data_IF_680046845945
#
_entry.id   IF_680046845945
#
_cell.length_a   1.000
_cell.length_b   1.000
_cell.length_c   1.000
_cell.angle_alpha   90.00
_cell.angle_beta   90.00
_cell.angle_gamma   90.00
#
_symmetry.space_group_name_H-M   'P 1'
#
loop_
_entity.id
_entity.type
_entity.pdbx_description
1 polymer ?
#
# COMPACT_ATOMS: atom_id res chain seq x y z
N UNK A 1 21.74 -21.61 -13.25
CA UNK A 1 20.65 -20.54 -13.26
C UNK A 1 20.74 -19.78 -11.80
N UNK A 2 21.34 -18.86 -12.29
CA UNK A 2 21.91 -17.94 -10.83
C UNK A 2 19.96 -16.99 -10.49
N UNK A 3 19.74 -16.97 -9.48
CA UNK A 3 18.16 -16.43 -9.30
C UNK A 3 18.63 -15.13 -9.60
N UNK A 4 17.75 -14.88 -10.22
CA UNK A 4 17.03 -13.53 -10.71
C UNK A 4 16.67 -12.93 -9.50
N UNK A 5 17.76 -12.15 -8.45
CA UNK A 5 17.13 -11.12 -7.23
C UNK A 5 16.14 -10.78 -7.48
N UNK A 6 15.27 -10.34 -7.92
CA UNK A 6 14.52 -9.30 -8.68
C UNK A 6 13.06 -10.08 -8.44
N UNK A 7 12.77 -11.57 -8.20
CA UNK A 7 11.31 -11.83 -7.81
C UNK A 7 11.27 -11.89 -6.66
N UNK A 8 12.29 -12.02 -6.12
CA UNK A 8 11.67 -12.37 -4.15
C UNK A 8 11.23 -10.39 -3.77
N UNK A 9 12.30 -9.70 -4.23
CA UNK A 9 12.57 -8.45 -4.12
C UNK A 9 10.92 -7.57 -4.66
N UNK A 10 9.81 -8.22 -6.02
CA UNK A 10 9.09 -7.76 -6.60
C UNK A 10 7.57 -8.31 -5.76
N UNK A 11 8.12 -9.80 -5.53
CA UNK A 11 6.72 -10.35 -5.33
C UNK A 11 6.40 -10.88 -4.34
N UNK A 12 7.69 -11.63 -3.36
CA UNK A 12 7.94 -12.54 -2.53
C UNK A 12 7.68 -12.09 -1.23
N UNK A 13 8.53 -10.69 -1.15
CA UNK A 13 8.69 -10.26 0.46
C UNK A 13 6.72 -9.53 0.71
N UNK A 14 5.96 -9.17 -0.45
CA UNK A 14 4.87 -8.41 -0.31
C UNK A 14 3.52 -10.05 0.20
N UNK A 15 4.12 -10.99 -0.73
CA UNK A 15 3.00 -11.79 0.05
C UNK A 15 3.76 -11.91 1.46
N UNK A 16 4.86 -12.36 1.79
CA UNK A 16 5.17 -12.57 2.98
C UNK A 16 4.78 -11.54 3.93
N UNK A 17 4.98 -10.27 3.96
CA UNK A 17 4.87 -9.00 4.80
C UNK A 17 2.87 -9.25 5.28
N UNK A 18 2.32 -9.51 4.32
CA UNK A 18 0.49 -9.56 4.28
C UNK A 18 0.75 -11.16 5.47
N UNK A 19 1.21 -11.81 5.08
CA UNK A 19 0.65 -13.11 6.00
C UNK A 19 1.75 -12.56 7.62
N UNK A 20 3.05 -11.98 7.29
CA UNK A 20 3.39 -11.48 8.85
C UNK A 20 2.84 -10.75 9.77
N UNK A 21 1.74 -9.60 8.89
CA UNK A 21 1.02 -9.20 9.84
C UNK A 21 -0.63 -9.73 10.24
N UNK A 22 -0.86 -11.06 9.42
CA UNK A 22 -2.23 -11.61 9.88
C UNK A 22 -2.35 -12.86 10.32
N UNK A 23 -1.17 -13.45 10.50
CA UNK A 23 -0.89 -14.80 10.64
C UNK A 23 0.76 -15.13 11.30
N UNK A 24 1.07 -14.02 12.38
CA UNK A 24 3.29 -13.86 12.55
C UNK A 24 3.23 -15.25 13.06
N UNK A 25 2.31 -16.04 13.96
CA UNK A 25 2.26 -17.43 14.10
C UNK A 25 3.24 -18.09 13.21
N UNK A 26 2.91 -18.61 12.25
CA UNK A 26 3.70 -19.65 11.29
C UNK A 26 4.82 -18.87 11.07
N UNK A 27 5.55 -17.60 11.18
CA UNK A 27 6.68 -17.51 11.10
C UNK A 27 7.44 -17.95 9.44
N UNK A 28 6.60 -17.65 9.01
CA UNK A 28 7.10 -17.85 7.23
C UNK A 28 8.43 -17.16 6.82
N UNK A 29 9.14 -17.75 6.19
CA UNK A 29 10.44 -17.52 5.68
C UNK A 29 10.25 -16.31 4.75
N UNK A 30 10.82 -14.76 5.29
CA UNK A 30 10.88 -14.13 4.25
C UNK A 30 11.27 -13.67 3.11
N UNK A 31 12.26 -15.13 2.96
CA UNK A 31 13.63 -15.06 1.70
C UNK A 31 12.52 -16.21 0.74
N UNK A 32 11.68 -16.42 0.85
CA UNK A 32 10.77 -17.15 -0.75
C UNK A 32 10.24 -16.05 -1.76
N UNK A 33 10.18 -16.43 -2.68
CA UNK A 33 10.00 -15.86 -3.63
C UNK A 33 8.50 -16.59 -4.22
N UNK A 34 7.86 -15.44 -5.44
CA UNK A 34 6.78 -16.52 -6.72
C UNK A 34 7.80 -16.97 -7.74
N UNK A 35 8.11 -17.95 -7.79
CA UNK A 35 8.97 -18.95 -8.22
C UNK A 35 8.17 -20.04 -9.01
N UNK A 36 7.83 -20.55 -10.09
CA UNK A 36 6.73 -21.65 -10.29
C UNK A 36 7.43 -23.34 -10.16
N UNK A 37 8.66 -23.39 -10.05
CA UNK A 37 10.24 -24.37 -9.44
C UNK A 37 10.64 -24.46 -8.47
N UNK A 38 9.88 -23.30 -7.65
CA UNK A 38 10.75 -23.43 -5.98
C UNK A 38 9.65 -23.43 -4.84
N UNK A 39 9.71 -23.90 -3.74
CA UNK A 39 8.81 -23.70 -2.48
C UNK A 39 8.64 -21.96 -2.47
N UNK A 40 7.00 -21.43 -2.29
CA UNK A 40 6.66 -20.39 -1.97
C UNK A 40 5.40 -20.67 -1.31
N UNK A 41 5.06 -19.53 -0.89
CA UNK A 41 3.89 -19.32 0.55
C UNK A 41 2.83 -19.80 0.06
N UNK A 42 1.98 -20.30 0.83
CA UNK A 42 0.73 -21.07 0.28
C UNK A 42 -0.19 -19.43 -0.69
N UNK A 43 -1.30 -20.39 -1.16
CA UNK A 43 -2.39 -18.96 -1.61
C UNK A 43 -2.88 -18.22 -0.89
N UNK A 44 -3.16 -19.27 0.84
CA UNK A 44 -4.30 -18.23 1.79
C UNK A 44 -3.75 -19.24 3.25
N UNK A 45 -3.78 -18.66 4.64
CA UNK A 45 -3.53 -18.61 5.13
C UNK A 45 -4.84 -18.80 6.47
N UNK A 46 -4.64 -19.50 7.43
CA UNK A 46 -5.77 -18.99 8.82
C UNK A 46 -5.02 -17.60 9.37
N UNK A 47 -6.03 -16.67 9.61
CA UNK A 47 -5.10 -15.80 10.43
C UNK A 47 -5.48 -16.26 11.40
N UNK A 48 -4.36 -15.11 12.46
CA UNK A 48 -4.37 -15.09 13.98
C UNK A 48 -5.54 -15.08 14.79
N UNK A 49 -5.96 -13.59 14.34
CA UNK A 49 -7.00 -13.04 14.57
C UNK A 49 -7.77 -12.00 13.63
N UNK A 50 -9.08 -11.95 14.06
CA UNK A 50 -10.19 -11.33 13.05
C UNK A 50 -9.40 -10.43 12.42
N UNK A 51 -9.56 -10.07 10.96
CA UNK A 51 -9.33 -8.84 10.42
C UNK A 51 -10.00 -7.85 9.90
N UNK A 52 -9.72 -6.30 10.80
CA UNK A 52 -10.76 -5.26 10.19
C UNK A 52 -10.71 -5.01 8.80
N UNK A 53 -11.44 -4.00 8.59
CA UNK A 53 -10.98 -3.19 7.56
C UNK A 53 -10.11 -2.09 7.49
N UNK A 54 -9.54 -1.49 8.42
CA UNK A 54 -9.03 -0.93 8.93
C UNK A 54 -7.54 -1.57 8.66
N UNK A 55 -7.60 -2.52 9.35
CA UNK A 55 -6.09 -3.05 9.49
C UNK A 55 -5.67 -3.64 8.13
N UNK A 56 -6.93 -4.19 6.87
CA UNK A 56 -6.26 -3.61 5.80
C UNK A 56 -5.96 -2.77 4.99
N UNK A 57 -6.34 -1.52 5.20
CA UNK A 57 -6.09 -0.24 5.02
C UNK A 57 -4.66 -0.10 5.60
N UNK A 58 -3.76 -0.33 6.30
CA UNK A 58 -2.94 -0.42 7.27
C UNK A 58 -1.79 -1.26 6.29
N UNK A 59 -2.48 -2.04 6.33
CA UNK A 59 -1.46 -2.95 5.47
C UNK A 59 -1.51 -2.90 3.99
N UNK A 60 -1.65 -2.02 3.59
CA UNK A 60 -1.92 -1.23 2.10
C UNK A 60 -0.73 -0.15 2.30
N UNK A 61 -0.59 -0.08 3.45
CA UNK A 61 0.46 1.61 3.23
C UNK A 61 1.25 1.08 4.06
N UNK A 62 1.78 -0.47 4.30
CA UNK A 62 3.10 -0.83 4.67
C UNK A 62 3.99 -0.91 3.54
N UNK A 63 5.55 -0.08 4.16
CA UNK A 63 6.62 -0.31 3.34
C UNK A 63 8.11 -0.96 4.21
N UNK A 64 7.28 -2.45 4.91
CA UNK A 64 7.87 -2.92 5.46
C UNK A 64 8.63 -2.59 6.83
N UNK A 65 8.09 -1.67 7.65
CA UNK A 65 8.57 -1.02 8.65
C UNK A 65 9.09 -1.83 10.18
N UNK A 66 9.65 -2.11 10.94
CA UNK A 66 10.04 -2.48 11.61
C UNK A 66 10.92 -4.26 11.22
N UNK A 67 11.14 -4.50 10.03
CA UNK A 67 11.14 -5.20 9.52
C UNK A 67 12.94 -5.30 9.06
N UNK A 68 13.57 -6.57 8.83
CA UNK A 68 15.04 -6.03 8.55
C UNK A 68 15.30 -5.60 6.55
N UNK A 69 13.94 -5.20 6.46
CA UNK A 69 13.44 -4.98 4.84
C UNK A 69 12.65 -3.52 5.21
N UNK A 70 12.63 -2.48 5.81
CA UNK A 70 12.09 -1.99 6.50
C UNK A 70 13.00 -0.73 5.29
N UNK A 71 12.15 -0.27 4.47
CA UNK A 71 12.01 1.14 3.50
C UNK A 71 12.53 2.27 3.93
N UNK A 72 12.12 2.99 5.56
CA UNK A 72 12.22 3.81 5.90
C UNK A 72 13.38 4.05 6.73
N UNK A 73 14.55 2.84 7.04
CA UNK A 73 15.58 3.08 7.51
C UNK A 73 16.71 2.31 6.19
N UNK A 74 18.07 3.01 6.64
CA UNK A 74 19.13 3.00 5.94
C UNK A 74 19.71 4.08 4.66
N UNK A 75 20.74 4.00 3.99
CA UNK A 75 21.27 5.02 3.73
C UNK A 75 20.34 5.53 2.22
N UNK A 76 19.16 4.21 1.63
CA UNK A 76 19.06 4.63 0.75
C UNK A 76 17.33 5.34 1.01
N UNK A 77 17.16 5.58 2.37
CA UNK A 77 16.07 6.25 2.77
C UNK A 77 16.45 8.02 3.21
N UNK A 78 17.43 8.27 2.99
CA UNK A 78 17.88 9.51 3.26
C UNK A 78 18.20 10.12 4.81
N UNK A 79 18.39 11.65 4.74
CA UNK A 79 18.27 12.07 5.97
C UNK A 79 16.90 11.79 6.74
N UNK A 80 15.67 11.50 6.07
CA UNK A 80 14.17 11.70 6.40
C UNK A 80 13.66 10.66 6.69
N UNK A 81 14.44 9.47 6.13
CA UNK A 81 13.67 8.05 6.06
C UNK A 81 12.37 7.76 5.22
N UNK A 82 12.25 8.67 3.99
CA UNK A 82 11.68 8.38 3.26
C UNK A 82 11.46 6.73 2.03
N UNK A 83 10.43 6.17 2.15
CA UNK A 83 10.21 5.30 1.95
C UNK A 83 10.23 4.44 0.53
N UNK A 84 10.14 5.64 -0.41
CA UNK A 84 9.69 5.35 -1.25
C UNK A 84 11.31 5.05 -2.34
N UNK A 85 10.86 4.21 -3.38
CA UNK A 85 12.35 4.11 -4.45
C UNK A 85 12.05 4.35 -5.68
N UNK A 86 12.38 5.09 -6.39
CA UNK A 86 11.87 5.34 -7.84
C UNK A 86 12.46 4.03 -8.76
N UNK A 87 12.03 3.14 -8.99
CA UNK A 87 12.77 2.19 -10.16
C UNK A 87 13.31 2.92 -11.27
N UNK A 88 14.43 2.43 -11.86
CA UNK A 88 15.12 3.16 -13.31
C UNK A 88 14.68 2.19 -14.19
N UNK A 89 14.54 3.25 -14.89
CA UNK A 89 14.20 2.48 -16.21
C UNK A 89 14.82 1.26 -16.71
N UNK A 90 14.36 0.34 -17.02
CA UNK A 90 14.96 -1.10 -17.70
C UNK A 90 15.97 -0.66 -18.34
N UNK A 91 17.07 -1.02 -18.34
CA UNK A 91 18.37 -0.66 -19.35
C UNK A 91 19.36 -0.08 -19.02
N UNK A 92 19.67 0.24 -17.82
CA UNK A 92 20.92 0.94 -17.15
C UNK A 92 21.66 -0.28 -16.16
N UNK A 93 22.96 0.11 -16.35
CA UNK A 93 23.55 -0.83 -15.54
C UNK A 93 24.33 -0.70 -14.35
N UNK A 94 22.58 -0.81 -13.44
CA UNK A 94 22.87 -0.83 -12.17
C UNK A 94 22.82 -2.46 -11.55
N UNK A 95 23.38 -3.12 -11.09
CA UNK A 95 23.37 -4.27 -11.28
C UNK A 95 22.60 -4.57 -9.30
N UNK A 96 21.41 -5.07 -9.37
CA UNK A 96 20.43 -5.36 -8.90
C UNK A 96 19.14 -4.75 -8.85
N UNK A 97 18.15 -4.47 -7.56
CA UNK A 97 16.83 -4.02 -7.79
C UNK A 97 16.68 -3.27 -6.48
N UNK A 98 15.39 -2.24 -6.09
CA UNK A 98 14.91 -2.06 -5.00
C UNK A 98 13.26 -2.60 -5.17
N UNK A 99 13.69 -2.84 -3.12
CA UNK A 99 12.32 -3.76 -2.44
C UNK A 99 10.86 -2.98 -3.49
N UNK A 100 10.12 -3.91 -3.68
CA UNK A 100 8.47 -3.34 -3.88
C UNK A 100 7.88 -3.67 -3.05
N UNK A 101 8.03 -2.95 -2.26
CA UNK A 101 6.78 -2.02 -1.00
C UNK A 101 5.51 -2.35 -0.75
N UNK A 102 4.48 -2.63 -0.11
CA UNK A 102 3.31 -2.54 -0.24
C UNK A 102 2.39 -1.65 -1.02
N UNK A 103 3.01 -0.11 -0.38
CA UNK A 103 2.62 1.14 -0.78
C UNK A 103 3.50 1.58 -2.09
N UNK A 104 3.51 2.08 -2.81
CA UNK A 104 4.21 2.21 -3.89
C UNK A 104 3.96 3.94 -4.49
N UNK A 105 4.93 4.42 -4.82
CA UNK A 105 4.62 6.23 -5.63
C UNK A 105 3.78 5.90 -6.97
N UNK A 106 3.73 4.74 -7.61
CA UNK A 106 3.11 4.64 -9.11
C UNK A 106 1.21 4.19 -8.40
N UNK A 107 1.21 4.11 -6.91
CA UNK A 107 -0.40 4.16 -7.12
C UNK A 107 -1.28 4.87 -6.97
N UNK A 108 -1.89 5.12 -8.05
CA UNK A 108 -3.17 5.88 -8.56
C UNK A 108 -4.37 5.75 -7.61
N UNK A 109 -4.54 4.71 -7.08
CA UNK A 109 -5.46 4.80 -6.19
C UNK A 109 -5.34 3.07 -5.34
N UNK A 110 -6.61 3.45 -4.10
CA UNK A 110 -6.55 2.03 -3.48
C UNK A 110 -7.74 1.88 -3.27
N UNK A 111 -7.99 0.70 -2.94
CA UNK A 111 -9.82 0.58 -1.95
C UNK A 111 -9.94 -0.52 -1.36
N UNK A 112 -10.89 -0.87 -0.33
CA UNK A 112 -10.93 -1.93 0.39
C UNK A 112 -12.49 -2.37 0.05
N UNK A 113 -12.88 -3.30 0.15
CA UNK A 113 -14.59 -3.34 -0.35
C UNK A 113 -14.81 -4.46 0.83
N UNK A 114 -15.79 -3.63 1.47
CA UNK A 114 -16.18 -4.79 2.75
C UNK A 114 -17.97 -4.42 2.82
N UNK A 115 -18.45 -5.88 2.90
CA UNK A 115 -19.84 -6.56 3.36
C UNK A 115 -19.84 -6.76 4.59
N UNK A 116 -21.10 -5.70 5.18
CA UNK A 116 -21.30 -5.87 6.66
C UNK A 116 -22.77 -6.72 6.63
N UNK A 117 -22.68 -7.71 6.75
CA UNK A 117 -24.06 -9.25 6.96
C UNK A 117 -24.63 -8.62 7.80
N UNK A 118 -24.41 -7.92 9.08
CA UNK A 118 -25.10 -6.93 10.04
C UNK A 118 -25.85 -6.81 10.44
N UNK A 119 -25.73 -5.74 8.53
CA UNK A 119 -26.61 -4.25 8.20
C UNK A 119 -27.56 -4.51 8.13
N UNK A 120 -28.66 -3.93 9.06
CA UNK A 120 -30.33 -4.40 8.57
C UNK A 120 -30.58 -3.59 7.07
N UNK A 121 -29.94 -2.55 6.83
CA UNK A 121 -30.59 -1.93 5.32
C UNK A 121 -29.39 -2.47 4.53
N UNK A 122 -29.90 -2.69 3.80
CA UNK A 122 -29.03 -3.33 2.54
C UNK A 122 -28.31 -2.60 1.67
N UNK A 123 -28.91 -1.18 1.42
CA UNK A 123 -28.15 0.20 0.59
C UNK A 123 -26.74 0.30 1.21
N UNK A 124 -26.83 -0.04 2.50
CA UNK A 124 -25.47 0.41 3.16
C UNK A 124 -24.75 -0.72 3.70
N UNK A 125 -25.04 -2.11 3.12
CA UNK A 125 -24.04 -3.01 3.57
C UNK A 125 -23.15 -3.05 2.96
N UNK A 126 -23.16 -2.42 1.59
CA UNK A 126 -21.38 -2.88 1.09
C UNK A 126 -21.07 -1.13 1.36
N UNK A 127 -19.79 -1.54 1.69
CA UNK A 127 -18.82 -0.12 1.66
C UNK A 127 -17.65 -0.10 0.66
N UNK A 128 -17.67 0.79 -0.02
CA UNK A 128 -16.44 0.49 -0.68
C UNK A 128 -15.19 1.91 0.00
N UNK A 129 -13.85 1.68 0.51
CA UNK A 129 -13.41 2.55 1.07
C UNK A 129 -12.75 2.53 -0.19
N UNK A 130 -12.33 3.98 0.08
CA UNK A 130 -11.55 4.50 -1.05
C UNK A 130 -11.03 5.38 -0.72
N UNK A 131 -9.13 5.17 -1.86
CA UNK A 131 -8.60 5.85 -1.28
C UNK A 131 -7.76 6.65 -2.93
N UNK A 132 -7.46 7.85 -2.87
CA UNK A 132 -6.49 8.51 -3.88
C UNK A 132 -5.30 8.43 -3.37
N UNK A 133 -4.37 8.42 -4.99
CA UNK A 133 -2.75 8.77 -4.85
C UNK A 133 -2.11 7.52 -3.90
N UNK A 134 -1.53 7.45 -3.60
CA UNK A 134 -0.46 6.44 -2.54
C UNK A 134 -1.21 6.45 -1.20
N UNK A 135 -1.24 4.40 -0.73
CA UNK A 135 -2.12 4.19 0.20
C UNK A 135 -1.36 4.94 1.40
N UNK A 136 -0.26 4.69 1.95
CA UNK A 136 0.60 5.47 2.59
C UNK A 136 -0.23 6.65 3.32
N UNK A 137 -0.58 7.66 2.40
CA UNK A 137 -1.06 9.67 2.92
C UNK A 137 -2.25 9.59 2.26
N UNK A 138 -2.76 8.24 2.08
CA UNK A 138 -3.99 8.69 1.69
C UNK A 138 -5.30 8.45 2.67
N UNK A 139 -6.28 9.16 2.59
CA UNK A 139 -7.66 9.02 3.66
C UNK A 139 -8.86 7.55 3.33
N UNK A 140 -9.23 6.99 3.87
CA UNK A 140 -10.02 5.97 2.90
C UNK A 140 -11.16 6.23 3.06
N UNK A 141 -12.34 7.13 1.94
CA UNK A 141 -13.62 7.39 1.93
C UNK A 141 -14.80 6.45 1.95
N UNK A 142 -15.50 6.15 2.42
CA UNK A 142 -16.79 5.08 2.24
C UNK A 142 -17.71 5.73 1.74
N UNK A 143 -17.82 4.89 0.75
CA UNK A 143 -18.58 4.66 -0.51
C UNK A 143 -19.51 3.95 -0.31
N UNK A 144 -20.64 4.02 0.17
CA UNK A 144 -21.84 2.90 0.05
C UNK A 144 -22.66 2.79 -1.06
N UNK A 145 -22.65 0.77 -1.26
CA UNK A 145 -23.45 0.51 -2.33
C UNK A 145 -24.74 0.64 -2.69
N UNK A 146 -25.13 1.57 -1.99
CA UNK A 146 -26.56 1.82 -2.27
C UNK A 146 -26.64 3.85 -2.62
N UNK A 147 -25.55 4.14 -3.25
CA UNK A 147 -25.67 5.37 -3.38
C UNK A 147 -25.72 5.20 -4.88
N UNK A 148 -26.51 6.45 -5.47
CA UNK A 148 -26.82 6.84 -6.97
C UNK A 148 -25.90 7.58 -7.27
N UNK A 149 -24.91 8.64 -6.56
CA UNK A 149 -24.10 9.48 -7.25
C UNK A 149 -23.14 9.17 -6.52
N UNK A 150 -21.91 9.83 -7.36
CA UNK A 150 -20.87 9.85 -6.17
C UNK A 150 -20.50 11.66 -6.13
N UNK A 151 -19.52 12.18 -5.22
CA UNK A 151 -19.54 13.36 -5.07
C UNK A 151 -18.59 13.69 -6.43
N UNK A 152 -18.41 14.94 -7.23
CA UNK A 152 -18.24 15.35 -8.04
C UNK A 152 -16.80 15.55 -7.96
N UNK A 153 -16.22 15.91 -7.37
CA UNK A 153 -14.43 16.06 -6.55
C UNK A 153 -14.08 14.54 -6.50
N UNK A 154 -14.49 13.12 -6.78
CA UNK A 154 -14.28 12.23 -6.98
C UNK A 154 -14.62 11.61 -8.35
N UNK A 155 -15.26 12.17 -9.35
CA UNK A 155 -15.80 11.69 -10.55
C UNK A 155 -14.95 12.39 -11.97
N UNK A 156 -14.89 14.05 -11.68
CA UNK A 156 -13.82 14.81 -12.70
C UNK A 156 -12.34 14.94 -12.56
N UNK A 157 -11.77 13.93 -12.16
CA UNK A 157 -10.63 13.65 -11.97
C UNK A 157 -10.07 13.85 -13.19
N UNK A 158 -8.59 14.24 -13.21
CA UNK A 158 -8.03 14.45 -14.74
C UNK A 158 -6.49 14.46 -13.58
N UNK A 159 -5.78 13.63 -13.36
CA UNK A 159 -4.11 13.39 -13.10
C UNK A 159 -2.82 14.14 -14.27
N UNK A 160 -3.60 14.59 -15.16
CA UNK A 160 -2.74 15.34 -16.21
C UNK A 160 -2.87 16.70 -16.18
N UNK A 161 -4.04 17.14 -15.43
CA UNK A 161 -4.14 18.80 -15.34
C UNK A 161 -4.29 18.88 -14.12
N UNK A 162 -3.66 19.89 -13.43
CA UNK A 162 -3.92 20.86 -12.23
C UNK A 162 -5.59 20.98 -12.14
N UNK A 163 -6.16 20.48 -10.84
CA UNK A 163 -7.79 21.18 -10.84
C UNK A 163 -8.14 21.28 -9.39
N UNK A 164 -8.32 22.44 -9.15
CA UNK A 164 -8.82 22.74 -8.13
C UNK A 164 -10.37 22.50 -8.22
N UNK A 165 -10.64 21.41 -6.82
CA UNK A 165 -12.09 21.13 -6.67
C UNK A 165 -11.69 19.43 -7.38
N UNK A 166 -10.80 18.78 -7.52
CA UNK A 166 -10.66 17.36 -7.57
C UNK A 166 -10.30 16.83 -6.44
N UNK A 167 -10.51 15.63 -6.22
CA UNK A 167 -10.25 15.19 -4.67
C UNK A 167 -8.72 14.80 -4.55
N UNK A 168 -8.07 14.76 -6.08
CA UNK A 168 -7.08 13.43 -6.22
C UNK A 168 -6.01 14.67 -5.67
N UNK A 169 -5.94 15.68 -6.26
CA UNK A 169 -4.97 16.98 -6.70
C UNK A 169 -4.59 17.20 -4.46
N UNK A 170 -5.27 17.03 -4.12
CA UNK A 170 -5.29 16.89 -2.14
C UNK A 170 -4.12 16.47 -1.56
N UNK A 171 -4.56 14.95 -1.90
CA UNK A 171 -4.09 13.61 -1.57
C UNK A 171 -2.53 13.63 -2.08
N UNK A 172 -2.74 13.61 -3.20
CA UNK A 172 -1.20 13.96 -4.52
C UNK A 172 -0.50 14.84 -3.47
N UNK A 173 -1.21 16.14 -3.51
CA UNK A 173 -0.09 17.15 -2.79
C UNK A 173 0.40 16.94 -1.60
N UNK A 174 -0.06 16.27 -0.33
CA UNK A 174 0.43 15.63 0.83
C UNK A 174 1.22 14.97 0.45
N UNK A 175 0.80 13.79 0.13
CA UNK A 175 1.92 13.04 -0.77
C UNK A 175 3.41 12.96 -0.76
N UNK A 176 3.28 14.30 -2.02
CA UNK A 176 4.34 14.52 -1.84
C UNK A 176 5.40 16.05 -1.35
N UNK A 177 4.44 16.39 -0.62
CA UNK A 177 4.67 17.03 0.73
C UNK A 177 5.86 16.30 2.04
N UNK A 178 5.21 15.32 1.80
CA UNK A 178 5.26 14.08 3.16
C UNK A 178 6.61 13.84 2.80
N UNK A 179 7.34 14.02 1.36
CA UNK A 179 8.60 13.03 1.12
C UNK A 179 9.59 13.98 1.20
N UNK A 180 9.34 15.33 1.62
CA UNK A 180 10.27 16.37 2.16
C UNK A 180 10.94 16.12 3.54
N UNK A 181 10.22 15.74 4.16
CA UNK A 181 10.70 15.75 5.89
C UNK A 181 10.07 14.73 6.01
N UNK A 182 10.02 13.29 5.53
CA UNK A 182 8.95 11.98 5.81
C UNK A 182 9.25 11.97 7.63
N UNK A 183 10.04 11.98 8.42
CA UNK A 183 10.03 11.53 9.15
C UNK A 183 9.31 12.43 10.53
N UNK A 184 9.08 13.60 9.76
CA UNK A 184 8.66 14.84 10.37
C UNK A 184 6.52 14.53 10.12
N UNK A 185 6.83 14.63 8.72
CA UNK A 185 5.45 15.42 8.49
C UNK A 185 4.47 14.06 8.35
N UNK A 186 5.29 12.73 7.91
CA UNK A 186 4.31 11.15 7.82
C UNK A 186 3.44 11.18 9.57
N UNK A 187 4.26 10.87 10.34
CA UNK A 187 3.34 11.22 11.05
C UNK A 187 2.51 11.87 12.11
N UNK A 188 2.51 12.95 11.65
CA UNK A 188 1.23 14.19 11.69
C UNK A 188 0.16 13.73 10.60
N UNK A 189 0.19 13.44 9.53
CA UNK A 189 -0.38 12.75 8.76
C UNK A 189 -1.05 11.16 8.89
N UNK A 190 -0.13 10.41 9.57
CA UNK A 190 -0.50 9.06 10.04
C UNK A 190 -1.64 9.28 11.52
N UNK A 191 -1.44 10.45 11.98
CA UNK A 191 -2.11 11.00 13.26
C UNK A 191 -3.88 10.77 12.57
N UNK A 192 -3.84 11.53 11.60
CA UNK A 192 -5.49 11.77 11.03
C UNK A 192 -6.17 11.25 10.11
N UNK A 193 -5.19 9.78 10.23
CA UNK A 193 -5.98 8.90 9.02
C UNK A 193 -5.58 7.19 9.23
#
# INVERSE_FOLDING_TARGET
STPIPLVPLYVGRRMWRVFDLVAPSLHLNSTLGFVNNRPSYPVSVKVDKKVSAHQIMDILRDYYEGTPYDQTKGLAAGPFGYPQRWAGTSGKPVEGGWERTISIYRCSYTFVAQVRLHEKNKALAGVLWYGHDIPSGTVYVPFFGGQNKLPDSYTKVKQSIFMKGTAWWAFNFINNWAALMYNQIYPAVRREI
#
